data_IF_994116323541
#
_entry.id   IF_994116323541
#
_cell.length_a   1.000
_cell.length_b   1.000
_cell.length_c   1.000
_cell.angle_alpha   90.00
_cell.angle_beta   90.00
_cell.angle_gamma   90.00
#
_symmetry.space_group_name_H-M   'P 1'
#
loop_
_entity.id
_entity.type
_entity.pdbx_description
1 polymer ?
#
# COMPACT_ATOMS: atom_id res chain seq x y z
N UNK A 1 -7.76 25.27 2.87
CA UNK A 1 -6.74 25.17 3.84
C UNK A 1 -6.15 23.77 2.89
N UNK A 2 -5.07 22.88 2.13
CA UNK A 2 -4.80 22.26 1.94
C UNK A 2 -3.28 22.48 2.47
N UNK A 3 -3.14 21.80 3.57
CA UNK A 3 -1.42 22.15 4.22
C UNK A 3 -0.44 21.45 3.16
N UNK A 4 0.50 22.04 3.29
CA UNK A 4 1.30 21.52 2.09
C UNK A 4 1.94 20.37 2.79
N UNK A 5 2.25 19.46 1.86
CA UNK A 5 3.30 18.52 2.14
C UNK A 5 4.76 19.15 2.59
N UNK A 6 5.08 18.53 4.25
CA UNK A 6 5.52 18.29 5.00
C UNK A 6 6.10 17.04 4.81
N UNK A 7 6.91 16.17 3.55
CA UNK A 7 7.00 15.04 4.20
C UNK A 7 7.80 14.71 5.59
N UNK A 8 7.23 13.61 6.08
CA UNK A 8 8.20 13.26 7.51
C UNK A 8 9.76 13.20 7.28
N UNK A 9 10.04 14.06 8.58
CA UNK A 9 11.85 14.21 8.80
C UNK A 9 12.47 12.23 8.67
N UNK A 10 13.46 11.65 8.16
CA UNK A 10 13.89 10.66 8.25
C UNK A 10 14.05 10.44 9.95
N UNK A 11 14.48 11.15 10.70
CA UNK A 11 14.80 10.81 11.97
C UNK A 11 13.16 10.20 12.68
N UNK A 12 12.43 11.39 12.47
CA UNK A 12 11.33 10.87 12.70
C UNK A 12 10.53 9.60 12.03
N UNK A 13 10.43 9.47 10.67
CA UNK A 13 10.02 8.25 10.35
C UNK A 13 10.84 6.74 10.86
N UNK A 14 12.16 6.58 11.02
CA UNK A 14 12.46 5.70 11.65
C UNK A 14 11.94 5.90 12.94
N UNK A 15 12.12 6.59 13.63
CA UNK A 15 11.28 6.76 15.09
C UNK A 15 9.99 6.07 14.83
N UNK A 16 9.26 5.90 14.62
CA UNK A 16 8.02 5.51 13.85
C UNK A 16 7.51 4.13 13.81
N UNK A 17 8.76 3.94 12.78
CA UNK A 17 9.09 2.39 12.11
C UNK A 17 9.32 1.49 13.26
N UNK A 18 10.37 1.83 14.23
CA UNK A 18 10.89 1.14 15.34
C UNK A 18 9.39 1.29 16.33
N UNK A 19 8.67 2.47 16.20
CA UNK A 19 7.61 1.77 17.49
C UNK A 19 6.55 1.16 16.89
N UNK A 20 6.30 1.17 15.23
CA UNK A 20 5.29 0.31 14.74
C UNK A 20 6.04 -1.16 14.87
N UNK A 21 7.24 -1.56 14.77
CA UNK A 21 7.50 -2.85 15.00
C UNK A 21 7.48 -3.48 16.52
N UNK A 22 7.39 -2.45 17.42
CA UNK A 22 6.92 -2.78 18.73
C UNK A 22 5.67 -3.14 19.12
N UNK A 23 4.45 -2.98 17.95
CA UNK A 23 3.04 -2.94 17.72
C UNK A 23 2.26 -1.52 18.45
N UNK A 24 3.30 -0.68 17.94
CA UNK A 24 2.63 0.84 18.86
C UNK A 24 1.77 0.71 17.01
N UNK A 25 -0.11 1.02 17.81
CA UNK A 25 -1.04 1.47 16.89
C UNK A 25 -0.91 2.59 16.78
N UNK A 26 -0.90 3.76 17.57
CA UNK A 26 -0.09 4.94 17.27
C UNK A 26 0.57 5.41 16.23
N UNK A 27 1.84 4.66 16.03
CA UNK A 27 2.99 4.63 14.91
C UNK A 27 2.54 4.18 14.06
N UNK A 28 1.52 3.16 13.81
CA UNK A 28 0.97 2.66 12.80
C UNK A 28 -0.10 3.77 12.16
N UNK A 29 -1.34 4.89 12.68
CA UNK A 29 -2.03 5.66 12.42
C UNK A 29 -1.26 6.81 11.78
N UNK A 30 0.22 7.05 12.66
CA UNK A 30 0.81 8.20 11.85
C UNK A 30 1.23 8.14 10.15
N UNK A 31 1.61 7.03 10.63
CA UNK A 31 2.72 6.40 9.31
C UNK A 31 1.53 6.22 8.08
N UNK A 32 -0.08 5.05 8.33
CA UNK A 32 -1.07 5.58 7.46
C UNK A 32 -1.71 6.72 7.26
N UNK A 33 -1.67 7.99 7.71
CA UNK A 33 -2.41 9.11 7.51
C UNK A 33 -0.92 9.74 7.00
N UNK A 34 -0.13 9.33 6.55
CA UNK A 34 1.29 10.30 6.09
C UNK A 34 1.12 9.33 4.48
N UNK A 35 1.15 8.43 4.49
CA UNK A 35 1.51 7.69 3.09
C UNK A 35 0.24 7.08 2.54
N UNK A 36 -0.45 6.73 3.28
CA UNK A 36 -1.82 6.08 2.45
C UNK A 36 -2.14 7.10 1.30
N UNK A 37 -2.29 8.37 1.19
CA UNK A 37 -2.97 9.15 0.42
C UNK A 37 -2.11 9.23 -0.92
N UNK A 38 -0.70 9.28 -0.57
CA UNK A 38 0.18 8.55 -1.60
C UNK A 38 0.31 7.36 -2.63
N UNK A 39 0.06 6.50 -1.72
CA UNK A 39 0.03 5.31 -2.05
C UNK A 39 -1.02 5.02 -3.11
N UNK A 40 -2.20 5.01 -2.54
CA UNK A 40 -3.63 5.51 -3.54
C UNK A 40 -3.91 6.66 -4.71
N UNK A 41 -3.41 7.41 -4.24
CA UNK A 41 -3.14 8.51 -5.38
C UNK A 41 -2.35 7.64 -6.74
N UNK A 42 -1.19 7.36 -6.45
CA UNK A 42 -0.07 6.57 -7.20
C UNK A 42 -1.16 4.82 -8.13
N UNK A 43 -1.61 4.46 -7.16
CA UNK A 43 -2.61 3.20 -7.26
C UNK A 43 -4.06 4.01 -8.37
N UNK A 44 -4.33 5.28 -8.44
CA UNK A 44 -6.09 5.43 -8.82
C UNK A 44 -4.83 5.94 -10.01
N UNK A 45 -3.88 6.27 -10.61
CA UNK A 45 -3.13 6.53 -11.55
C UNK A 45 -3.51 5.24 -12.61
N UNK A 46 -3.17 4.45 -11.92
CA UNK A 46 -2.40 2.74 -12.65
C UNK A 46 -3.55 2.12 -13.07
N UNK A 47 -4.42 1.76 -11.34
CA UNK A 47 -5.34 1.27 -12.26
C UNK A 47 -7.18 1.73 -12.52
N UNK A 48 -7.07 3.02 -12.71
CA UNK A 48 -8.09 3.88 -13.59
C UNK A 48 -9.85 3.44 -12.41
N UNK A 49 -9.64 2.75 -11.44
CA UNK A 49 -10.44 2.67 -10.89
C UNK A 49 -10.55 3.11 -9.26
N UNK A 50 -11.17 3.89 -8.52
CA UNK A 50 -10.73 4.56 -6.99
C UNK A 50 -10.97 3.54 -5.88
N UNK A 51 -12.00 2.76 -6.35
CA UNK A 51 -12.46 1.48 -5.46
C UNK A 51 -11.54 0.66 -4.96
N UNK A 52 -11.04 -0.10 -6.20
CA UNK A 52 -10.06 -1.22 -6.60
C UNK A 52 -8.63 0.32 -5.55
N UNK A 53 -7.99 1.24 -6.21
CA UNK A 53 -7.01 1.78 -5.48
C UNK A 53 -7.69 1.90 -4.09
N UNK A 54 -8.47 2.01 -3.77
CA UNK A 54 -8.85 1.94 -2.10
C UNK A 54 -8.64 1.30 -1.25
N UNK A 55 -9.01 0.05 -1.83
CA UNK A 55 -8.98 -1.77 -1.20
C UNK A 55 -7.65 -2.15 -1.21
N UNK A 56 -7.22 -2.03 -2.16
CA UNK A 56 -5.14 -2.33 -2.87
C UNK A 56 -4.50 -1.21 -1.41
N UNK A 57 -4.83 -0.35 -1.74
CA UNK A 57 -4.13 0.71 -0.12
C UNK A 57 -4.48 -0.02 1.05
N UNK A 58 -5.86 -0.35 1.67
CA UNK A 58 -5.82 -0.59 3.06
C UNK A 58 -5.39 -2.21 3.03
N UNK A 59 -5.38 -2.67 1.83
CA UNK A 59 -4.74 -3.81 1.87
C UNK A 59 -3.30 -4.04 2.10
N UNK A 60 -2.26 -3.49 1.55
CA UNK A 60 -0.97 -2.88 1.53
C UNK A 60 -0.78 -2.36 3.25
N UNK A 61 -1.64 -1.81 3.91
CA UNK A 61 -1.28 -1.16 5.45
C UNK A 61 -1.84 -2.29 6.60
N UNK A 62 -2.89 -3.15 5.76
CA UNK A 62 -2.81 -4.49 6.15
C UNK A 62 -2.14 -5.31 6.71
N UNK A 63 -1.41 -5.30 5.45
CA UNK A 63 0.04 -6.55 5.54
C UNK A 63 1.20 -5.78 6.22
N UNK A 64 1.17 -4.30 6.09
CA UNK A 64 2.26 -3.96 6.83
C UNK A 64 1.84 -3.65 8.69
N UNK A 65 0.83 -4.10 9.05
CA UNK A 65 0.76 -4.24 10.12
C UNK A 65 0.92 -5.67 10.53
N UNK A 66 0.52 -6.45 9.72
CA UNK A 66 0.33 -7.95 10.08
C UNK A 66 1.89 -8.61 9.92
N UNK A 67 2.79 -8.15 9.53
CA UNK A 67 4.46 -7.94 9.36
C UNK A 67 5.31 -7.10 10.00
N UNK A 68 4.47 -5.97 10.70
CA UNK A 68 5.10 -4.97 11.38
C UNK A 68 6.53 -5.67 11.89
N UNK A 69 6.88 -6.72 12.45
CA UNK A 69 8.26 -6.89 13.13
C UNK A 69 9.25 -6.44 12.51
N UNK A 70 9.47 -6.80 10.79
CA UNK A 70 10.39 -6.66 10.26
C UNK A 70 10.54 -5.06 9.56
N UNK A 71 9.09 -4.55 9.81
CA UNK A 71 9.35 -3.36 8.94
C UNK A 71 10.94 -2.05 9.79
N UNK A 72 10.92 -2.31 10.77
CA UNK A 72 12.23 -1.59 11.29
C UNK A 72 13.33 -2.30 10.97
N UNK A 73 13.72 -2.74 9.80
CA UNK A 73 15.15 -2.98 9.18
C UNK A 73 14.79 -2.93 7.87
N UNK A 74 14.18 -2.03 7.06
CA UNK A 74 13.61 -1.22 5.93
C UNK A 74 14.82 0.04 5.99
N UNK A 75 15.70 0.06 4.67
CA UNK A 75 16.61 0.71 3.99
C UNK A 75 15.70 2.45 3.93
N UNK A 76 14.33 1.84 3.30
CA UNK A 76 13.56 2.97 2.56
C UNK A 76 11.98 2.46 2.85
N UNK A 77 11.39 3.11 3.75
CA UNK A 77 10.10 2.53 4.18
C UNK A 77 9.02 3.22 2.78
N UNK A 78 9.44 4.36 2.21
CA UNK A 78 8.83 4.92 1.05
C UNK A 78 9.29 3.82 -0.37
N UNK A 79 10.39 3.14 -0.63
CA UNK A 79 10.84 2.65 -1.66
C UNK A 79 9.78 1.33 -1.38
N UNK A 80 9.61 0.54 0.09
CA UNK A 80 9.21 -0.76 0.14
C UNK A 80 7.34 -0.36 -0.24
N UNK A 81 7.20 0.57 0.12
CA UNK A 81 5.56 0.96 0.23
C UNK A 81 5.44 0.97 -1.64
N UNK A 82 5.92 1.56 -2.46
CA UNK A 82 5.94 1.25 -3.88
C UNK A 82 6.26 0.71 -4.49
N UNK A 83 7.13 -0.46 -4.08
CA UNK A 83 6.88 -1.84 -4.60
C UNK A 83 6.01 -2.53 -4.33
N UNK A 84 5.24 -2.84 -3.05
CA UNK A 84 4.53 -3.38 -2.93
C UNK A 84 3.01 -2.72 -3.84
N UNK A 85 2.78 -1.95 -3.93
CA UNK A 85 1.38 -1.23 -5.25
C UNK A 85 2.18 -1.45 -6.06
N UNK A 86 3.04 -1.35 -6.87
CA UNK A 86 3.04 -2.90 -8.30
C UNK A 86 3.31 -3.92 -8.16
N UNK A 87 3.51 -4.15 -7.04
CA UNK A 87 3.60 -5.89 -6.73
C UNK A 87 1.64 -6.12 -7.02
N UNK A 88 1.20 -5.39 -6.08
CA UNK A 88 -0.66 -5.90 -5.81
C UNK A 88 -1.30 -5.00 -7.46
N UNK A 89 -0.86 -4.40 -8.01
CA UNK A 89 -1.15 -3.73 -9.64
C UNK A 89 -0.73 -4.93 -10.69
N UNK A 90 0.01 -5.66 -10.40
CA UNK A 90 0.34 -5.99 -11.55
C UNK A 90 -0.18 -7.98 -10.81
N UNK A 91 -0.51 -8.14 -9.72
CA UNK A 91 -1.44 -9.25 -9.32
C UNK A 91 -2.59 -9.40 -9.37
N UNK A 92 -3.23 -7.89 -9.51
CA UNK A 92 -4.64 -7.26 -9.47
C UNK A 92 -5.11 -7.56 -11.25
N UNK A 93 -4.19 -7.33 -11.99
CA UNK A 93 -4.40 -7.34 -13.57
C UNK A 93 -3.99 -9.31 -13.99
N UNK A 94 -3.31 -8.98 -13.19
CA UNK A 94 -3.07 -11.05 -13.41
C UNK A 94 -3.91 -11.53 -13.33
N UNK A 95 -4.88 -11.40 -11.88
CA UNK A 95 -6.25 -12.25 -11.63
C UNK A 95 -7.57 -12.02 -12.43
N UNK A 96 -7.74 -10.67 -13.24
CA UNK A 96 -8.22 -10.25 -13.95
C UNK A 96 -8.00 -10.93 -15.24
N UNK A 97 -7.15 -11.25 -15.68
CA UNK A 97 -7.10 -12.33 -17.00
C UNK A 97 -7.39 -13.43 -17.18
N UNK A 98 -6.92 -13.97 -15.48
CA UNK A 98 -7.56 -15.41 -15.21
C UNK A 98 -9.11 -15.62 -15.20
N UNK A 99 -9.63 -14.21 -14.99
CA UNK A 99 -11.42 -14.82 -14.70
C UNK A 99 -11.55 -14.48 -16.07
N UNK A 100 -11.05 -13.56 -16.55
CA UNK A 100 -11.57 -13.02 -18.36
C UNK A 100 -11.68 -14.28 -18.93
N UNK A 101 -10.74 -15.06 -19.45
CA UNK A 101 -10.21 -16.57 -20.00
C UNK A 101 -10.97 -17.64 -19.43
N UNK A 102 -11.43 -17.62 -18.09
CA UNK A 102 -12.44 -18.51 -17.31
C UNK A 102 -13.69 -18.19 -18.32
N UNK A 103 -14.11 -17.16 -18.00
CA UNK A 103 -15.74 -16.58 -18.49
C UNK A 103 -15.52 -17.00 -20.05
N UNK A 104 -14.74 -16.68 -20.78
CA UNK A 104 -14.93 -16.76 -22.03
C UNK A 104 -14.92 -18.45 -22.58
N UNK A 105 -14.02 -19.38 -21.42
CA UNK A 105 -14.23 -20.90 -21.90
C UNK A 105 -15.72 -21.26 -21.31
N UNK A 106 -16.51 -20.30 -20.67
CA UNK A 106 -17.52 -20.96 -20.22
C UNK A 106 -18.18 -20.59 -21.15
N UNK A 107 -18.48 -19.41 -21.92
CA UNK A 107 -19.10 -18.92 -22.68
C UNK A 107 -19.08 -19.69 -24.18
N UNK A 108 -18.42 -20.25 -24.66
CA UNK A 108 -17.52 -21.08 -25.75
C UNK A 108 -18.49 -22.48 -25.33
N UNK A 109 -18.60 -23.01 -24.29
CA UNK A 109 -19.27 -24.48 -24.09
C UNK A 109 -20.92 -24.61 -24.58
#
# INVERSE_FOLDING_TARGET
MRSVIMGMNVEIEEKYLKELAGGSRKAFEVLYMTYAPRVEYFLRGLLKNDLEAEDITQDIFYKIWSNRETIARLDSFKSYLFRMAKNAVYNHYSHLLVKENYIEIEKNK
#
